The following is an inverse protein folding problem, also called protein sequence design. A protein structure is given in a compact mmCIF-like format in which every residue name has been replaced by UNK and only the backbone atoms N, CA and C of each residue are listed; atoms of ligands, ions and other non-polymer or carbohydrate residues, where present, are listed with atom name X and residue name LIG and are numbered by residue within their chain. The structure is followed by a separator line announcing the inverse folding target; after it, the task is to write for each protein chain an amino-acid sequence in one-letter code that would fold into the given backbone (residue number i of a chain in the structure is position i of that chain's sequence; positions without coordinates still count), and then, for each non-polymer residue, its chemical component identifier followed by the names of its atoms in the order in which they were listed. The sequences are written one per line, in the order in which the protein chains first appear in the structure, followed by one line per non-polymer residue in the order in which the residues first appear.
data_IF_588505738022
#
_entry.id   IF_588505738022
#
_cell.length_a   1.000
_cell.length_b   1.000
_cell.length_c   1.000
_cell.angle_alpha   90.00
_cell.angle_beta   90.00
_cell.angle_gamma   90.00
#
_symmetry.space_group_name_H-M   'P 1'
#
loop_
_entity.id
_entity.type
_entity.pdbx_description
1 polymer ?
#
# COMPACT_ATOMS: atom_id res chain seq x y z
N UNK A 1 32.45 15.10 -14.57
CA UNK A 1 31.82 13.59 -15.61
C UNK A 1 32.87 12.48 -15.03
N UNK A 2 34.09 12.79 -15.30
CA UNK A 2 35.00 11.45 -15.03
C UNK A 2 34.52 10.30 -13.94
N UNK A 3 34.14 10.95 -12.79
CA UNK A 3 33.67 9.89 -11.55
C UNK A 3 32.41 9.84 -12.08
N UNK A 4 31.47 9.85 -12.56
CA UNK A 4 29.90 9.03 -13.20
C UNK A 4 30.66 7.54 -14.69
N UNK A 5 31.65 8.28 -14.53
CA UNK A 5 32.24 6.92 -15.82
C UNK A 5 32.65 5.75 -14.75
N UNK A 6 33.21 5.93 -13.59
CA UNK A 6 33.15 4.75 -12.80
C UNK A 6 32.05 3.94 -12.30
N UNK A 7 30.81 4.28 -12.32
CA UNK A 7 29.65 3.99 -11.96
C UNK A 7 28.62 3.06 -12.89
N UNK A 8 28.30 1.93 -12.98
CA UNK A 8 27.41 1.46 -13.66
C UNK A 8 25.57 2.31 -13.64
N UNK A 9 25.01 3.36 -14.64
CA UNK A 9 23.84 3.40 -14.20
C UNK A 9 22.89 2.35 -13.59
N UNK A 10 21.52 2.53 -12.79
CA UNK A 10 21.07 1.82 -11.95
C UNK A 10 19.51 2.36 -12.33
N UNK A 11 18.34 1.77 -13.28
CA UNK A 11 17.27 2.40 -13.15
C UNK A 11 16.33 2.07 -12.13
N UNK A 12 16.09 2.78 -11.38
CA UNK A 12 14.46 2.33 -10.35
C UNK A 12 13.30 2.79 -11.02
N UNK A 13 12.76 1.76 -11.32
CA UNK A 13 11.33 2.08 -12.27
C UNK A 13 10.34 2.15 -10.73
N UNK A 14 9.14 2.60 -11.07
CA UNK A 14 8.24 2.76 -10.46
C UNK A 14 7.84 1.06 -9.86
N UNK A 15 7.73 0.46 -8.69
CA UNK A 15 7.39 -1.27 -8.13
C UNK A 15 6.46 -1.51 -8.55
N UNK A 16 6.62 -2.72 -8.65
CA UNK A 16 4.98 -3.46 -8.53
C UNK A 16 4.42 -3.40 -7.39
N UNK A 17 3.77 -2.66 -6.54
CA UNK A 17 2.71 -2.35 -5.13
C UNK A 17 1.76 -3.51 -5.15
N UNK A 18 1.29 -4.44 -6.08
CA UNK A 18 0.25 -5.22 -5.70
C UNK A 18 1.48 -6.55 -4.81
N UNK A 19 2.71 -6.85 -5.37
CA UNK A 19 3.23 -7.99 -5.44
C UNK A 19 4.01 -7.16 -3.92
N UNK A 20 3.99 -6.29 -3.39
CA UNK A 20 4.98 -5.07 -2.44
C UNK A 20 3.44 -6.32 -1.20
N UNK A 21 2.38 -5.51 -1.61
CA UNK A 21 1.19 -5.41 -0.69
C UNK A 21 0.70 -6.96 -0.47
N UNK A 22 0.68 -7.71 -1.36
CA UNK A 22 0.68 -9.46 -1.52
C UNK A 22 1.56 -10.05 -0.48
N UNK A 23 2.77 -9.71 -0.55
CA UNK A 23 3.67 -10.33 0.47
C UNK A 23 3.82 -9.89 1.71
N UNK A 24 3.20 -8.23 1.89
CA UNK A 24 3.28 -7.72 3.20
C UNK A 24 2.10 -8.36 4.18
N UNK A 25 0.85 -8.38 3.17
CA UNK A 25 -0.30 -9.32 4.07
C UNK A 25 0.03 -10.63 3.77
N UNK A 26 0.67 -11.41 3.60
CA UNK A 26 1.06 -12.93 3.53
C UNK A 26 1.84 -12.88 4.97
N UNK A 27 2.85 -12.23 5.14
CA UNK A 27 3.78 -12.14 6.15
C UNK A 27 2.79 -11.58 7.33
N UNK A 28 1.76 -10.45 7.67
CA UNK A 28 1.18 -10.33 8.48
C UNK A 28 -0.16 -11.77 8.76
N UNK A 29 0.19 -12.52 8.36
CA UNK A 29 -1.59 -13.92 8.33
C UNK A 29 -2.48 -13.72 7.64
N UNK A 30 -2.13 -12.87 6.54
CA UNK A 30 -3.58 -12.69 5.62
C UNK A 30 -3.73 -13.97 4.71
N UNK A 31 -4.64 -14.73 4.79
CA UNK A 31 -4.96 -15.81 3.89
C UNK A 31 -5.67 -15.54 1.93
N UNK A 32 -5.98 -14.39 2.55
CA UNK A 32 -6.56 -13.63 0.84
C UNK A 32 -5.99 -12.23 0.77
N UNK A 33 -4.73 -12.56 1.18
CA UNK A 33 -3.64 -11.71 0.71
C UNK A 33 -3.47 -11.17 -0.74
N UNK A 34 -3.75 -12.25 -1.82
CA UNK A 34 -3.46 -11.67 -3.26
C UNK A 34 -4.86 -10.80 -3.82
N UNK A 35 -6.04 -11.24 -3.36
CA UNK A 35 -7.47 -10.69 -3.53
C UNK A 35 -7.32 -9.15 -2.86
N UNK A 36 -6.94 -8.70 -1.89
CA UNK A 36 -6.97 -8.00 -0.96
C UNK A 36 -5.56 -6.56 -1.28
N UNK A 37 -4.67 -7.15 -1.86
CA UNK A 37 -3.50 -6.46 -2.59
C UNK A 37 -3.98 -5.97 -3.84
N UNK A 38 -4.59 -6.60 -4.53
CA UNK A 38 -5.29 -6.29 -5.96
C UNK A 38 -6.06 -4.96 -5.62
N UNK A 39 -7.17 -5.10 -4.74
CA UNK A 39 -8.72 -4.50 -4.79
C UNK A 39 -7.78 -3.14 -4.20
N UNK A 40 -6.73 -3.23 -2.96
CA UNK A 40 -6.02 -2.11 -2.88
C UNK A 40 -5.45 -1.47 -3.57
N UNK A 41 -4.28 -1.84 -4.47
CA UNK A 41 -3.59 -1.10 -5.22
C UNK A 41 -4.56 -0.08 -6.21
N UNK A 42 -5.56 -1.01 -6.66
CA UNK A 42 -6.56 -0.59 -7.55
C UNK A 42 -7.33 0.28 -7.26
N UNK A 43 -7.72 0.61 -6.06
CA UNK A 43 -8.16 1.68 -5.48
C UNK A 43 -7.32 2.79 -5.50
N UNK A 44 -6.18 2.80 -4.63
CA UNK A 44 -5.50 3.38 -4.56
C UNK A 44 -5.20 4.28 -5.80
N UNK A 45 -4.70 4.01 -7.13
CA UNK A 45 -4.50 4.10 -8.45
C UNK A 45 -5.90 4.87 -9.03
N UNK A 46 -7.24 4.44 -8.66
CA UNK A 46 -8.67 5.19 -9.38
C UNK A 46 -8.62 6.28 -8.28
N UNK A 47 -7.95 6.27 -7.04
CA UNK A 47 -8.17 7.97 -6.10
C UNK A 47 -6.95 8.80 -7.03
N UNK A 48 -5.40 8.46 -6.98
CA UNK A 48 -4.83 9.27 -7.85
C UNK A 48 -4.99 9.73 -9.05
N UNK A 49 -5.91 9.09 -9.79
CA UNK A 49 -7.00 9.65 -11.14
C UNK A 49 -7.93 10.17 -10.75
N UNK A 50 -9.00 10.33 -10.00
CA UNK A 50 -10.49 10.71 -9.69
C UNK A 50 -10.26 11.91 -8.90
N UNK A 51 -9.72 11.60 -7.67
CA UNK A 51 -9.82 12.21 -6.78
C UNK A 51 -8.87 13.99 -6.93
N UNK A 52 -9.16 15.03 -6.60
CA UNK A 52 -8.98 16.62 -6.96
C UNK A 52 -7.36 16.25 -6.70
N UNK A 53 -6.63 17.08 -7.54
CA UNK A 53 -5.35 16.98 -7.27
C UNK A 53 -4.83 18.44 -5.96
N UNK A 54 -5.17 17.85 -5.07
CA UNK A 54 -4.37 18.78 -3.98
C UNK A 54 -2.67 18.44 -3.29
N UNK A 55 -2.24 18.80 -2.53
CA UNK A 55 -0.35 18.69 -2.63
C UNK A 55 -0.17 17.78 -1.48
N UNK A 56 -1.43 17.95 -0.30
CA UNK A 56 -1.33 16.99 0.98
C UNK A 56 -1.52 15.33 0.72
N UNK A 57 -2.80 15.33 -0.56
CA UNK A 57 -2.77 13.65 -0.92
C UNK A 57 -1.39 12.91 -1.03
N UNK A 58 -1.41 12.13 -0.45
CA UNK A 58 -0.36 11.13 -0.40
C UNK A 58 -0.68 9.58 -0.99
N UNK A 59 -0.98 9.13 -2.50
CA UNK A 59 -1.26 7.81 -2.99
C UNK A 59 0.09 7.01 -3.22
N UNK A 60 0.99 7.02 -2.92
CA UNK A 60 2.35 6.56 -3.32
C UNK A 60 2.38 5.59 -2.78
N UNK A 61 3.69 4.35 -2.77
CA UNK A 61 3.89 3.03 -1.76
C UNK A 61 4.29 3.48 0.24
N UNK A 62 4.75 4.93 0.12
CA UNK A 62 4.62 5.49 1.25
C UNK A 62 3.62 5.01 2.65
N UNK A 63 2.06 5.57 1.73
CA UNK A 63 0.93 5.43 2.15
C UNK A 63 0.58 4.37 2.03
N UNK A 64 0.42 3.51 0.93
CA UNK A 64 0.45 2.10 1.19
C UNK A 64 1.21 1.05 2.32
N UNK A 65 2.23 0.94 2.23
CA UNK A 65 2.83 0.63 3.43
C UNK A 65 2.50 0.58 4.99
N UNK A 66 2.14 2.26 4.93
CA UNK A 66 1.72 2.55 6.14
C UNK A 66 0.28 2.15 6.35
N UNK A 67 -0.76 1.88 5.96
CA UNK A 67 -2.02 1.35 5.57
C UNK A 67 -1.57 -0.14 6.19
N UNK A 68 -0.36 -1.10 5.32
CA UNK A 68 -0.25 -2.38 5.43
C UNK A 68 -0.30 -2.77 6.63
N UNK A 69 0.89 -1.81 7.40
CA UNK A 69 0.90 -2.25 8.81
C UNK A 69 0.28 -2.01 9.91
N UNK A 70 -0.99 -1.16 9.63
CA UNK A 70 -1.98 -0.52 10.73
C UNK A 70 -2.88 -2.22 10.01
N UNK A 71 -2.90 -2.55 8.60
CA UNK A 71 -3.80 -3.82 8.81
C UNK A 71 -3.42 -5.55 9.42
N UNK A 72 -2.09 -5.06 9.19
CA UNK A 72 -1.29 -6.32 10.10
C UNK A 72 -1.92 -6.16 11.77
N UNK A 73 -1.39 -5.23 11.84
CA UNK A 73 -1.82 -4.66 13.67
C UNK A 73 -3.38 -5.21 13.52
N UNK A 74 -3.97 -4.78 13.38
CA UNK A 74 -5.59 -4.77 13.09
C UNK A 74 -6.10 -6.30 13.35
N UNK A 75 -5.58 -7.49 12.61
CA UNK A 75 -5.67 -8.32 12.05
C UNK A 75 -4.87 -9.28 13.67
N UNK A 76 -3.75 -8.61 13.96
CA UNK A 76 -3.37 -9.47 15.35
C UNK A 76 -4.08 -8.93 16.40
N UNK A 77 -4.94 -7.62 16.51
CA UNK A 77 -5.87 -7.65 17.55
C UNK A 77 -6.90 -8.17 17.05
N UNK A 78 -7.25 -8.41 16.48
CA UNK A 78 -9.01 -8.71 15.78
C UNK A 78 -8.65 -10.51 14.91
N UNK A 79 -8.33 -11.08 15.70
CA UNK A 79 -8.20 -12.80 15.34
C UNK A 79 -9.43 -13.29 14.13
N UNK A 80 -10.84 -13.21 14.87
CA UNK A 80 -11.94 -13.58 14.29
C UNK A 80 -12.71 -12.87 12.93
N UNK A 81 -12.27 -11.56 13.05
CA UNK A 81 -12.93 -10.56 12.18
C UNK A 81 -12.18 -10.95 10.88
N UNK A 82 -13.38 -10.76 9.62
CA UNK A 82 -12.89 -11.11 8.32
C UNK A 82 -11.84 -10.32 7.63
N UNK A 83 -10.93 -10.57 7.17
CA UNK A 83 -9.80 -9.91 6.75
C UNK A 83 -9.91 -9.12 5.85
N UNK A 84 -11.43 -9.01 5.18
CA UNK A 84 -11.83 -7.63 4.13
C UNK A 84 -12.23 -6.74 4.98
N UNK A 85 -12.69 -6.59 6.05
CA UNK A 85 -12.87 -5.43 7.23
C UNK A 85 -12.19 -5.10 7.82
N UNK A 86 -11.11 -6.30 8.46
CA UNK A 86 -9.56 -5.62 8.98
C UNK A 86 -9.33 -4.74 8.11
N UNK A 87 -8.76 -5.07 6.65
CA UNK A 87 -8.51 -3.87 5.37
C UNK A 87 -8.95 -3.06 5.45
N UNK A 88 -10.54 -3.08 5.25
CA UNK A 88 -10.96 -1.64 5.32
C UNK A 88 -11.37 -0.62 6.02
N UNK A 89 -11.25 -1.05 7.56
CA UNK A 89 -10.91 -0.02 8.39
C UNK A 89 -9.43 0.49 8.52
N UNK A 90 -8.84 -0.33 8.19
CA UNK A 90 -7.30 0.29 8.03
C UNK A 90 -7.12 1.50 6.85
N UNK A 91 -7.56 1.36 6.06
CA UNK A 91 -7.38 2.16 4.92
C UNK A 91 -8.68 3.13 5.39
N UNK A 92 -9.80 2.60 6.03
CA UNK A 92 -10.60 4.19 6.32
C UNK A 92 -9.88 5.15 7.55
N UNK A 93 -9.12 4.59 8.32
CA UNK A 93 -8.68 5.33 9.23
C UNK A 93 -7.28 5.71 9.17
N UNK A 94 -6.72 5.26 7.91
CA UNK A 94 -5.78 6.38 7.12
C UNK A 94 -5.99 7.28 6.33
N UNK A 95 -7.09 7.01 5.78
CA UNK A 95 -7.48 8.08 4.21
C UNK A 95 -8.11 8.73 5.07
N UNK A 96 -9.66 8.75 5.91
CA UNK A 96 -10.60 10.01 6.18
C UNK A 96 -10.10 11.11 6.88
N UNK A 97 -8.90 10.88 7.39
CA UNK A 97 -8.27 11.90 8.26
C UNK A 97 -7.65 12.93 7.36
N UNK A 98 -7.31 12.58 5.74
CA UNK A 98 -6.73 13.42 4.43
C UNK A 98 -7.15 13.84 3.84
N UNK A 99 -8.64 13.19 4.11
CA UNK A 99 -9.57 14.27 3.18
C UNK A 99 -10.28 15.27 3.98
#
# INVERSE_FOLDING_TARGET
DNLKALFRPMSMMVPDYSLIAEISLFAEGFETAKILSKKMTKLYKLASEQVSAQPHYDFGMRAIKSVLVMAGTGKRSNPDLPEAIVMIRAMCDSNIPKF
#
